data_IF_121056351887
#
_entry.id   IF_121056351887
#
_cell.length_a   1.000
_cell.length_b   1.000
_cell.length_c   1.000
_cell.angle_alpha   90.00
_cell.angle_beta   90.00
_cell.angle_gamma   90.00
#
_symmetry.space_group_name_H-M   'P 1'
#
loop_
_entity.id
_entity.type
_entity.pdbx_description
1 polymer ?
#
# COMPACT_ATOMS: atom_id res chain seq x y z
N UNK A 1 58.92 -19.16 13.27
CA UNK A 1 58.19 -19.56 13.85
C UNK A 1 57.54 -20.38 12.27
N UNK A 2 57.57 -21.73 12.49
CA UNK A 2 57.75 -22.36 11.34
C UNK A 2 56.07 -22.92 10.85
N UNK A 3 55.49 -22.24 9.88
CA UNK A 3 53.94 -22.20 9.74
C UNK A 3 54.10 -23.92 9.46
N UNK A 4 52.94 -24.87 9.82
CA UNK A 4 53.07 -26.19 9.50
C UNK A 4 52.58 -26.17 7.86
N UNK A 5 52.50 -27.21 7.22
CA UNK A 5 51.72 -27.40 5.95
C UNK A 5 50.05 -27.23 6.08
N UNK A 6 49.67 -27.88 7.23
CA UNK A 6 48.47 -28.20 7.45
C UNK A 6 47.88 -26.65 7.57
N UNK A 7 48.75 -25.63 8.07
CA UNK A 7 48.25 -24.59 8.76
C UNK A 7 47.68 -23.77 7.44
N UNK A 8 48.63 -24.34 6.16
CA UNK A 8 48.75 -23.49 4.87
C UNK A 8 47.37 -23.77 4.45
N UNK A 9 47.27 -25.58 4.01
CA UNK A 9 46.20 -26.21 3.15
C UNK A 9 44.65 -26.11 4.27
N UNK A 10 44.96 -25.37 5.18
CA UNK A 10 43.69 -25.21 6.20
C UNK A 10 43.00 -23.61 5.75
N UNK A 11 44.25 -22.78 5.55
CA UNK A 11 43.78 -21.41 5.40
C UNK A 11 43.29 -21.14 3.77
N UNK A 12 44.09 -22.06 2.82
CA UNK A 12 43.63 -22.37 1.86
C UNK A 12 42.11 -22.74 1.25
N UNK A 13 42.01 -23.39 2.07
CA UNK A 13 40.46 -24.70 1.83
C UNK A 13 39.22 -23.63 2.65
N UNK A 14 39.96 -22.46 3.26
CA UNK A 14 38.80 -21.26 4.18
C UNK A 14 38.58 -20.59 2.83
N UNK A 15 39.62 -19.87 2.70
CA UNK A 15 39.47 -19.00 1.47
C UNK A 15 39.31 -19.31 0.18
N UNK A 16 38.82 -20.93 -0.02
CA UNK A 16 37.88 -20.60 -1.55
C UNK A 16 37.00 -21.42 -0.92
N UNK A 17 36.45 -21.54 -0.23
CA UNK A 17 35.35 -21.84 0.58
C UNK A 17 34.57 -20.50 0.83
N UNK A 18 35.07 -19.57 0.88
CA UNK A 18 34.63 -18.15 1.72
C UNK A 18 34.45 -17.50 -0.01
N UNK A 19 35.19 -17.88 -0.84
CA UNK A 19 34.87 -17.08 -2.09
C UNK A 19 33.96 -17.97 -3.01
N UNK A 20 33.82 -18.92 -3.23
CA UNK A 20 32.77 -20.09 -3.50
C UNK A 20 31.16 -19.78 -3.23
N UNK A 21 30.88 -18.63 -2.05
CA UNK A 21 29.97 -18.22 -1.32
C UNK A 21 28.97 -17.48 -2.54
N UNK A 22 27.75 -18.51 -3.50
CA UNK A 22 27.22 -17.75 -4.45
C UNK A 22 26.60 -16.03 -3.56
N UNK A 23 27.29 -15.33 -4.68
CA UNK A 23 26.66 -13.47 -4.53
C UNK A 23 25.45 -13.86 -5.17
N UNK A 24 24.42 -13.87 -4.11
CA UNK A 24 23.11 -13.60 -4.32
C UNK A 24 22.78 -11.91 -4.97
N UNK A 25 22.63 -12.29 -6.46
CA UNK A 25 22.48 -11.13 -7.69
C UNK A 25 21.17 -11.00 -6.90
N UNK A 26 21.83 -9.63 -6.57
CA UNK A 26 20.05 -8.88 -5.99
C UNK A 26 19.09 -8.88 -7.19
N UNK A 27 18.42 -8.91 -7.01
CA UNK A 27 16.72 -9.30 -7.66
C UNK A 27 17.18 -7.81 -8.01
N UNK A 28 16.24 -7.45 -9.74
CA UNK A 28 16.12 -6.09 -10.22
C UNK A 28 15.04 -4.93 -9.34
N UNK A 29 15.32 -4.31 -9.36
CA UNK A 29 14.87 -3.14 -8.46
C UNK A 29 13.26 -3.08 -9.08
N UNK A 30 12.20 -3.33 -8.77
CA UNK A 30 10.73 -2.92 -9.53
C UNK A 30 11.48 -1.33 -10.07
N UNK A 31 10.68 -1.41 -11.38
CA UNK A 31 10.47 0.21 -12.19
C UNK A 31 9.17 0.57 -11.22
N UNK A 32 7.92 -0.10 -10.80
CA UNK A 32 6.62 -0.09 -10.89
C UNK A 32 6.72 -0.66 -9.73
N UNK A 33 5.32 -0.18 -9.14
CA UNK A 33 4.45 -1.03 -8.07
C UNK A 33 2.72 -0.94 -8.13
N UNK A 34 2.32 -1.93 -8.69
CA UNK A 34 0.88 -1.37 -8.92
C UNK A 34 0.13 -2.14 -7.55
N UNK A 35 -0.65 -1.35 -6.99
CA UNK A 35 -1.62 -1.60 -5.73
C UNK A 35 -3.10 -1.73 -6.58
N UNK A 36 -3.84 -2.65 -6.31
CA UNK A 36 -4.96 -3.11 -6.74
C UNK A 36 -5.77 -3.62 -5.55
N UNK A 37 -6.90 -2.68 -5.67
CA UNK A 37 -7.76 -2.87 -4.09
C UNK A 37 -9.03 -3.21 -4.64
N UNK A 38 -9.62 -4.39 -4.72
CA UNK A 38 -11.33 -4.81 -5.59
C UNK A 38 -12.30 -4.42 -3.63
N UNK A 39 -12.76 -3.29 -3.92
CA UNK A 39 -13.77 -2.90 -2.75
C UNK A 39 -14.93 -3.93 -3.09
N UNK A 40 -15.33 -4.37 -2.01
CA UNK A 40 -16.05 -6.06 -1.47
C UNK A 40 -15.51 -7.07 -2.03
N UNK A 41 -14.68 -7.30 -2.29
CA UNK A 41 -13.96 -8.89 -2.59
C UNK A 41 -13.46 -9.73 -1.64
N UNK A 42 -14.62 -10.49 -1.14
CA UNK A 42 -14.62 -11.68 0.11
C UNK A 42 -13.04 -12.11 -0.56
N UNK A 43 -12.51 -12.87 0.54
CA UNK A 43 -11.13 -13.67 0.12
C UNK A 43 -11.92 -14.88 -0.61
N UNK A 44 -12.75 -15.86 -0.14
CA UNK A 44 -13.40 -17.10 -0.78
C UNK A 44 -13.04 -16.95 -2.56
N UNK A 45 -13.92 -15.74 -3.16
CA UNK A 45 -14.99 -15.84 -4.00
C UNK A 45 -13.47 -15.95 -5.52
N UNK A 46 -12.50 -15.64 -5.51
CA UNK A 46 -11.31 -16.09 -6.23
C UNK A 46 -11.29 -17.56 -6.67
N UNK A 47 -11.25 -17.81 -5.71
CA UNK A 47 -11.08 -20.02 -4.94
C UNK A 47 -12.34 -20.67 -5.26
N UNK A 48 -13.25 -19.92 -5.07
CA UNK A 48 -14.68 -20.68 -5.24
C UNK A 48 -15.12 -20.68 -6.64
N UNK A 49 -14.83 -19.03 -7.62
CA UNK A 49 -14.86 -19.26 -8.95
C UNK A 49 -13.94 -19.27 -10.02
N UNK A 50 -12.98 -19.83 -9.08
CA UNK A 50 -11.83 -20.34 -10.10
C UNK A 50 -11.90 -21.26 -11.93
N UNK A 51 -12.91 -21.72 -11.44
CA UNK A 51 -13.00 -22.80 -13.10
C UNK A 51 -13.46 -21.74 -14.13
N UNK A 52 -14.18 -20.19 -13.86
CA UNK A 52 -14.71 -19.07 -14.64
C UNK A 52 -13.53 -18.52 -14.87
N UNK A 53 -12.23 -18.25 -14.36
CA UNK A 53 -11.43 -16.98 -13.95
C UNK A 53 -10.26 -17.61 -15.59
N UNK A 54 -10.36 -16.29 -16.23
CA UNK A 54 -9.20 -16.41 -17.64
C UNK A 54 -7.76 -16.51 -16.98
N UNK A 55 -7.30 -16.78 -17.24
CA UNK A 55 -5.97 -17.47 -17.45
C UNK A 55 -5.25 -15.47 -17.13
N UNK A 56 -5.87 -14.54 -17.60
CA UNK A 56 -4.83 -13.73 -17.47
C UNK A 56 -4.91 -12.39 -16.77
N UNK A 57 -5.97 -13.17 -15.71
CA UNK A 57 -6.71 -12.13 -14.26
C UNK A 57 -6.02 -12.92 -12.79
N UNK A 58 -7.25 -12.71 -12.37
CA UNK A 58 -7.28 -13.52 -11.30
C UNK A 58 -6.59 -14.80 -10.63
N UNK A 59 -6.84 -15.28 -12.16
CA UNK A 59 -6.40 -17.05 -12.14
C UNK A 59 -4.64 -16.70 -12.19
N UNK A 60 -3.77 -16.19 -12.80
CA UNK A 60 -2.69 -15.56 -12.81
C UNK A 60 -1.50 -15.16 -11.63
N UNK A 61 -2.64 -14.53 -11.16
CA UNK A 61 -2.12 -13.74 -9.86
C UNK A 61 -2.20 -14.97 -8.44
N UNK A 62 -3.20 -15.98 -9.03
CA UNK A 62 -3.02 -17.42 -8.32
C UNK A 62 -2.09 -18.03 -8.33
N UNK A 63 -1.84 -18.70 -9.40
CA UNK A 63 -1.08 -19.56 -9.85
C UNK A 63 0.67 -18.87 -9.97
N UNK A 64 0.64 -17.83 -10.18
CA UNK A 64 2.10 -17.34 -10.86
C UNK A 64 2.63 -16.52 -9.98
N UNK A 65 1.78 -15.97 -8.63
CA UNK A 65 2.20 -14.96 -7.84
C UNK A 65 2.30 -15.63 -6.62
N UNK A 66 2.16 -14.81 -5.26
CA UNK A 66 2.56 -15.12 -3.69
C UNK A 66 0.90 -15.12 -2.85
N UNK A 67 0.03 -16.13 -2.89
CA UNK A 67 -1.26 -15.96 -2.80
C UNK A 67 -1.82 -16.13 -1.39
N UNK A 68 -1.68 -15.23 -0.62
CA UNK A 68 -2.21 -15.85 0.76
C UNK A 68 -3.74 -15.79 0.94
N UNK A 69 -3.82 -16.90 1.35
CA UNK A 69 -5.48 -17.76 1.84
C UNK A 69 -6.28 -17.04 3.14
N UNK A 70 -5.54 -16.77 3.98
CA UNK A 70 -5.60 -16.63 5.14
C UNK A 70 -5.38 -15.03 5.78
N UNK A 71 -5.94 -13.68 4.92
CA UNK A 71 -5.63 -13.03 5.14
C UNK A 71 -6.61 -12.13 5.72
N UNK A 72 -6.61 -11.65 6.90
CA UNK A 72 -7.83 -10.83 7.60
C UNK A 72 -7.40 -8.88 7.75
N UNK A 73 -8.44 -8.53 7.31
CA UNK A 73 -8.47 -7.01 8.21
C UNK A 73 -8.24 -7.46 9.96
N UNK A 74 -7.26 -6.67 10.85
CA UNK A 74 -7.09 -6.61 12.18
C UNK A 74 -8.14 -5.88 13.16
N UNK A 75 -8.80 -5.03 12.55
CA UNK A 75 -9.53 -4.21 13.02
C UNK A 75 -11.08 -4.20 12.79
N UNK A 76 -11.65 -3.87 13.83
CA UNK A 76 -13.47 -4.22 13.64
C UNK A 76 -14.04 -3.41 12.89
N UNK A 77 -13.88 -2.53 12.19
CA UNK A 77 -14.33 -1.61 11.50
C UNK A 77 -14.27 -2.10 9.90
N UNK A 78 -14.70 -2.96 9.39
CA UNK A 78 -14.21 -3.24 8.18
C UNK A 78 -15.12 -2.03 6.70
N UNK A 79 -15.18 -1.05 6.94
CA UNK A 79 -15.67 -0.16 5.96
C UNK A 79 -14.36 0.51 5.23
N UNK A 80 -14.73 1.02 3.99
CA UNK A 80 -14.19 0.89 2.67
C UNK A 80 -12.66 1.92 3.16
N UNK A 81 -12.78 3.38 3.59
CA UNK A 81 -12.20 4.44 3.95
C UNK A 81 -10.93 3.46 4.90
N UNK A 82 -11.51 2.80 6.13
CA UNK A 82 -10.35 2.17 7.25
C UNK A 82 -9.71 1.13 6.41
N UNK A 83 -10.24 -0.05 5.63
CA UNK A 83 -9.58 -0.82 4.97
C UNK A 83 -8.30 -0.41 4.20
N UNK A 84 -8.98 0.90 2.72
CA UNK A 84 -7.90 1.95 2.50
C UNK A 84 -6.77 2.21 2.91
N UNK A 85 -6.93 2.54 3.74
CA UNK A 85 -5.72 3.73 4.79
C UNK A 85 -4.95 2.27 5.29
N UNK A 86 -5.62 0.87 6.16
CA UNK A 86 -4.78 -0.18 6.47
C UNK A 86 -3.92 -0.58 5.45
N UNK A 87 -4.44 -0.89 4.52
CA UNK A 87 -3.25 -1.15 3.36
C UNK A 87 -2.35 -0.30 3.07
N UNK A 88 -2.66 0.54 2.72
CA UNK A 88 -1.31 1.80 2.11
C UNK A 88 -0.77 2.21 3.06
N UNK A 89 -0.94 2.02 4.70
CA UNK A 89 0.01 2.77 5.42
C UNK A 89 0.48 1.56 6.29
N UNK A 90 0.30 0.15 6.25
CA UNK A 90 0.46 -1.18 7.00
C UNK A 90 0.08 -0.59 8.37
N UNK A 91 -0.51 0.56 8.92
CA UNK A 91 -0.90 0.71 10.25
C UNK A 91 -2.37 0.37 10.57
N UNK A 92 -2.49 0.50 11.61
CA UNK A 92 -4.28 0.01 12.35
C UNK A 92 -5.04 1.35 12.61
N UNK A 93 -6.20 1.28 12.37
CA UNK A 93 -6.83 2.57 12.59
C UNK A 93 -6.78 3.28 14.04
N UNK A 94 -5.98 2.91 14.86
CA UNK A 94 -5.17 3.39 16.22
C UNK A 94 -3.99 4.30 15.91
N UNK A 95 -3.20 3.82 14.84
CA UNK A 95 -2.09 4.68 14.19
C UNK A 95 -2.33 5.69 13.14
N UNK A 96 -3.37 5.48 12.07
CA UNK A 96 -3.86 6.27 11.35
C UNK A 96 -4.94 6.78 11.16
N UNK A 97 -6.07 6.94 12.18
CA UNK A 97 -6.68 8.09 12.58
C UNK A 97 -7.69 7.66 11.76
N UNK A 98 -7.84 6.99 10.32
CA UNK A 98 -9.33 6.85 9.99
C UNK A 98 -9.98 5.42 10.22
N UNK A 99 -11.12 5.86 11.23
CA UNK A 99 -11.67 5.08 12.04
C UNK A 99 -13.09 4.49 11.46
N UNK A 100 -13.91 5.09 10.80
CA UNK A 100 -15.02 4.86 9.71
C UNK A 100 -14.75 5.39 8.29
N UNK A 101 -15.56 5.43 7.73
CA UNK A 101 -15.98 6.52 6.29
C UNK A 101 -17.04 7.57 6.28
N UNK A 102 -17.61 7.67 8.18
CA UNK A 102 -17.94 8.92 8.94
C UNK A 102 -17.57 8.66 10.04
N UNK A 103 -17.57 9.62 10.66
CA UNK A 103 -17.53 9.79 12.18
C UNK A 103 -17.96 11.11 12.91
N UNK A 104 -18.36 11.35 14.36
CA UNK A 104 -18.72 12.60 14.95
C UNK A 104 -17.28 13.06 15.66
N UNK A 105 -17.08 14.04 15.02
CA UNK A 105 -16.06 15.08 15.74
C UNK A 105 -16.48 15.28 17.31
N UNK A 106 -15.58 14.86 18.65
CA UNK A 106 -16.04 14.85 19.58
C UNK A 106 -16.03 16.77 20.55
N UNK A 107 -15.81 17.04 19.40
CA UNK A 107 -15.13 18.46 20.04
C UNK A 107 -16.24 19.55 19.85
N UNK A 108 -16.28 19.38 18.38
CA UNK A 108 -17.31 20.09 17.81
C UNK A 108 -18.83 19.82 17.50
N UNK A 109 -19.14 18.25 17.95
CA UNK A 109 -20.14 17.85 17.46
C UNK A 109 -20.09 17.42 16.07
N UNK A 110 -19.65 18.21 14.95
CA UNK A 110 -19.81 17.83 13.85
C UNK A 110 -19.67 16.26 12.71
N UNK A 111 -20.20 16.14 12.24
CA UNK A 111 -20.35 15.16 11.58
C UNK A 111 -19.02 15.49 10.40
N UNK A 112 -17.84 14.29 10.22
CA UNK A 112 -16.90 14.42 9.83
C UNK A 112 -16.71 13.22 8.83
N UNK A 113 -16.82 13.66 7.18
CA UNK A 113 -16.14 12.25 6.07
C UNK A 113 -15.26 12.30 6.03
N UNK A 114 -14.50 10.79 5.87
CA UNK A 114 -13.06 10.69 6.01
C UNK A 114 -12.01 11.63 5.23
N UNK A 115 -12.43 11.69 4.27
CA UNK A 115 -11.23 12.86 3.74
C UNK A 115 -11.88 14.44 3.26
N UNK A 116 -13.31 14.44 4.00
CA UNK A 116 -13.63 16.34 3.88
C UNK A 116 -12.01 17.50 4.79
N UNK A 117 -12.29 17.75 3.58
CA UNK A 117 -11.43 18.93 3.96
C UNK A 117 -12.03 20.71 3.40
N UNK A 118 -12.43 21.39 4.07
CA UNK A 118 -13.08 22.66 2.92
C UNK A 118 -11.86 23.48 2.79
N UNK A 119 -10.66 23.69 3.38
CA UNK A 119 -9.19 24.10 2.96
C UNK A 119 -9.07 23.35 1.39
N UNK A 120 -9.08 22.57 0.63
CA UNK A 120 -8.73 22.03 -0.50
C UNK A 120 -10.37 21.72 -1.34
N UNK A 121 -10.67 22.45 -2.11
CA UNK A 121 -11.71 22.29 -2.76
C UNK A 121 -11.43 21.72 -4.29
N UNK A 122 -12.45 21.15 -4.93
CA UNK A 122 -12.27 20.13 -5.91
C UNK A 122 -11.92 20.99 -7.31
N UNK A 123 -10.87 20.78 -7.72
CA UNK A 123 -10.73 21.22 -9.27
C UNK A 123 -11.53 21.30 -10.54
N UNK A 124 -11.76 22.17 -10.64
CA UNK A 124 -12.50 22.63 -12.23
C UNK A 124 -14.44 22.75 -11.65
N UNK A 125 -14.36 22.51 -10.12
CA UNK A 125 -15.17 22.71 -9.56
C UNK A 125 -15.42 24.21 -8.92
N UNK A 126 -16.72 24.98 -8.82
CA UNK A 126 -17.16 26.11 -7.84
C UNK A 126 -16.88 25.57 -6.40
N UNK A 127 -16.13 26.07 -5.56
CA UNK A 127 -16.13 25.82 -4.22
C UNK A 127 -17.46 25.88 -3.25
N UNK A 128 -17.71 24.77 -2.45
CA UNK A 128 -18.98 24.65 -1.61
C UNK A 128 -18.45 23.89 -0.55
N UNK A 129 -19.30 24.36 0.24
CA UNK A 129 -18.76 23.46 2.14
C UNK A 129 -18.95 22.70 2.03
N UNK A 130 -18.28 21.28 2.65
CA UNK A 130 -18.45 20.15 2.37
C UNK A 130 -18.12 19.52 1.40
N UNK A 131 -17.52 20.03 0.52
CA UNK A 131 -17.19 19.30 -0.71
C UNK A 131 -15.94 18.86 -1.29
N UNK A 132 -14.95 20.20 -0.28
CA UNK A 132 -13.14 19.48 -0.71
C UNK A 132 -13.08 18.56 0.17
N UNK A 133 -12.05 18.18 -0.49
CA UNK A 133 -11.10 16.65 -0.19
C UNK A 133 -9.82 16.52 -0.18
N UNK A 134 -9.39 16.19 1.04
CA UNK A 134 -7.77 16.04 1.21
C UNK A 134 -7.41 14.95 1.92
N UNK A 135 -6.35 14.08 2.21
CA UNK A 135 -5.39 13.57 2.66
C UNK A 135 -5.56 13.66 4.13
N UNK A 136 -5.69 14.74 4.99
CA UNK A 136 -5.75 15.72 6.22
C UNK A 136 -6.05 14.14 7.40
N UNK A 137 -6.98 14.09 7.18
CA UNK A 137 -7.28 13.36 8.19
C UNK A 137 -6.62 11.81 8.64
N UNK A 138 -5.68 11.45 7.54
CA UNK A 138 -5.21 10.34 7.42
C UNK A 138 -3.60 10.82 8.04
N UNK A 139 -3.39 10.09 9.34
CA UNK A 139 -2.14 10.86 10.47
C UNK A 139 -0.87 9.85 9.98
N UNK A 140 -0.54 8.79 9.83
CA UNK A 140 -0.11 7.40 8.79
C UNK A 140 0.48 7.56 7.41
N UNK A 141 1.82 8.00 7.19
CA UNK A 141 2.50 7.97 5.95
C UNK A 141 2.12 6.63 5.40
N UNK A 142 2.03 6.65 3.99
CA UNK A 142 1.56 5.41 3.32
C UNK A 142 3.23 4.86 2.54
N UNK A 143 3.09 3.84 2.15
CA UNK A 143 3.92 3.36 1.32
C UNK A 143 4.14 4.51 0.23
N UNK A 144 3.22 5.09 -0.65
CA UNK A 144 4.02 5.64 -1.48
C UNK A 144 4.91 7.01 -1.12
N UNK A 145 4.21 7.58 -0.17
CA UNK A 145 4.67 8.64 0.58
C UNK A 145 6.18 8.65 1.03
N UNK A 146 6.80 6.98 1.65
CA UNK A 146 7.32 6.80 2.05
C UNK A 146 9.09 6.46 0.45
N UNK A 147 8.12 6.26 -0.21
CA UNK A 147 8.78 5.59 -1.59
C UNK A 147 9.51 7.03 -2.02
N UNK A 148 8.29 8.00 -1.64
CA UNK A 148 9.17 9.43 -2.77
C UNK A 148 10.17 9.81 -1.41
N UNK A 149 9.72 9.82 0.02
CA UNK A 149 10.85 10.21 1.13
C UNK A 149 12.02 9.83 0.37
N UNK A 150 12.60 8.15 0.69
CA UNK A 150 13.29 7.29 -0.04
C UNK A 150 14.04 8.01 -1.00
N UNK A 151 13.39 8.15 -1.81
CA UNK A 151 14.18 8.59 -3.58
C UNK A 151 14.93 10.02 -3.71
N UNK A 152 14.35 10.66 -2.37
CA UNK A 152 14.66 12.26 -2.45
C UNK A 152 13.82 12.96 -3.61
N UNK A 153 12.51 12.01 -3.76
CA UNK A 153 11.58 12.85 -4.22
C UNK A 153 11.24 12.55 -6.08
N UNK A 154 12.31 11.41 -5.90
CA UNK A 154 12.72 10.87 -7.63
C UNK A 154 11.26 10.04 -8.25
N UNK A 155 10.42 9.43 -6.95
CA UNK A 155 9.57 8.46 -7.55
C UNK A 155 8.15 9.46 -7.26
N UNK A 156 7.75 8.71 -8.02
CA UNK A 156 6.04 9.46 -9.04
C UNK A 156 4.78 8.09 -7.87
N UNK A 157 3.82 8.85 -7.33
CA UNK A 157 2.54 8.11 -7.01
C UNK A 157 1.37 8.93 -7.33
N UNK A 158 0.63 7.68 -7.94
CA UNK A 158 -0.71 8.16 -8.57
C UNK A 158 -1.35 7.51 -8.14
N UNK A 159 -3.11 7.80 -7.85
CA UNK A 159 -4.08 6.80 -7.44
C UNK A 159 -5.12 7.04 -8.18
N UNK A 160 -5.50 6.01 -8.37
CA UNK A 160 -6.99 6.37 -9.14
C UNK A 160 -7.94 5.56 -8.69
N UNK A 161 -9.12 5.86 -8.53
CA UNK A 161 -10.77 4.85 -8.11
C UNK A 161 -11.86 5.58 -8.66
N UNK A 162 -12.90 5.17 -8.67
CA UNK A 162 -14.05 5.42 -8.98
C UNK A 162 -14.51 6.36 -7.28
N UNK A 163 -14.43 5.97 -6.45
CA UNK A 163 -14.32 6.51 -4.61
C UNK A 163 -13.33 7.77 -4.56
N UNK A 164 -13.76 8.64 -4.24
CA UNK A 164 -12.41 9.75 -3.72
C UNK A 164 -11.71 9.14 -2.87
N UNK A 165 -12.31 8.63 -1.69
CA UNK A 165 -11.98 8.14 -0.80
C UNK A 165 -10.61 6.60 -0.97
N UNK A 166 -11.45 6.39 -2.16
CA UNK A 166 -10.23 4.56 -2.38
C UNK A 166 -9.16 5.64 -3.65
N UNK A 167 -9.10 6.51 -3.55
CA UNK A 167 -7.42 7.14 -4.28
C UNK A 167 -6.98 8.52 -3.47
N UNK A 168 -7.51 8.89 -2.42
CA UNK A 168 -6.85 9.79 -1.77
C UNK A 168 -6.37 9.12 -0.75
N UNK A 169 -6.56 7.79 0.01
CA UNK A 169 -6.31 7.83 1.53
C UNK A 169 -5.10 6.24 0.79
N UNK A 170 -4.79 6.27 -0.29
CA UNK A 170 -4.01 5.16 -1.15
C UNK A 170 -3.03 6.16 -1.59
N UNK A 171 -3.52 7.13 -2.39
CA UNK A 171 -2.55 8.19 -2.54
C UNK A 171 -1.81 9.36 -1.36
N UNK A 172 -2.00 8.90 -0.40
CA UNK A 172 -1.16 9.43 0.72
C UNK A 172 -0.68 11.26 0.79
N UNK A 173 0.02 11.60 1.36
CA UNK A 173 0.09 13.11 1.28
C UNK A 173 0.85 13.58 0.31
N UNK A 174 1.80 12.86 -1.07
CA UNK A 174 2.23 12.97 -1.44
C UNK A 174 1.88 12.88 -3.18
N UNK A 175 0.94 11.58 -2.88
CA UNK A 175 0.62 11.10 -4.38
C UNK A 175 -0.46 12.12 -5.02
N UNK A 176 -0.81 12.06 -5.96
CA UNK A 176 -1.60 12.48 -7.04
C UNK A 176 -3.02 11.69 -7.33
N UNK A 177 -4.12 11.74 -6.39
CA UNK A 177 -5.05 11.35 -6.17
C UNK A 177 -5.85 11.61 -8.04
N UNK A 178 -6.71 10.86 -8.02
CA UNK A 178 -7.90 11.04 -9.19
C UNK A 178 -9.30 9.85 -9.06
N UNK A 179 -10.17 10.04 -9.14
CA UNK A 179 -11.69 9.71 -8.83
C UNK A 179 -12.16 10.37 -9.87
N UNK A 180 -13.84 9.30 -10.32
CA UNK A 180 -14.64 9.53 -10.51
C UNK A 180 -15.29 10.50 -10.45
N UNK A 181 -15.63 11.74 -10.51
CA UNK A 181 -16.94 12.54 -10.40
C UNK A 181 -17.79 12.26 -11.77
N UNK A 182 -19.46 12.28 -10.78
CA UNK A 182 -20.42 12.47 -11.48
C UNK A 182 -20.29 14.31 -11.95
N UNK A 183 -20.37 14.97 -13.28
CA UNK A 183 -20.56 16.33 -13.04
C UNK A 183 -22.11 16.40 -12.66
#
# INVERSE_FOLDING_TARGET
MKIRKSTVMFISVLVVLALAVPTLAASPTPRLVLQITVDQLRGDLPGRYADRLNEGGFRYLMEKGTWYIDAHYRHANTETAVGHATLATGADPSRHGIVANDWIDQKSGAFVYNTEDDRHHLIGKEPKAHEGVSPRNLAASTFGDELVVHNGGRSRVFSVSVKDRGAILPGGHVGKAFWFSKS
#
